data_IF_459935625337
#
_entry.id   IF_459935625337
#
_cell.length_a   1.000
_cell.length_b   1.000
_cell.length_c   1.000
_cell.angle_alpha   90.00
_cell.angle_beta   90.00
_cell.angle_gamma   90.00
#
_symmetry.space_group_name_H-M   'P 1'
#
loop_
_entity.id
_entity.type
_entity.pdbx_description
1 polymer ?
#
# COMPACT_ATOMS: atom_id res chain seq x y z
N UNK A 1 -4.01 0.09 17.67
CA UNK A 1 -4.53 1.58 16.31
C UNK A 1 -4.54 0.32 15.44
N UNK A 2 -5.83 0.28 14.41
CA UNK A 2 -6.19 -0.05 13.46
C UNK A 2 -5.51 0.73 12.30
N UNK A 3 -4.53 0.09 11.60
CA UNK A 3 -3.93 0.46 10.32
C UNK A 3 -4.97 0.45 9.25
N UNK A 4 -5.02 2.33 8.92
CA UNK A 4 -6.07 2.49 8.04
C UNK A 4 -5.48 2.34 6.72
N UNK A 5 -4.06 2.12 6.86
CA UNK A 5 -3.62 1.76 4.95
C UNK A 5 -3.04 0.41 5.19
N UNK A 6 -3.24 -0.06 3.81
CA UNK A 6 -3.70 -1.32 3.51
C UNK A 6 -3.08 -1.76 2.29
N UNK A 7 -2.71 -3.22 2.19
CA UNK A 7 -2.36 -3.50 0.56
C UNK A 7 -3.59 -4.33 0.08
N UNK A 8 -3.12 -4.19 -1.45
CA UNK A 8 -4.28 -5.11 -2.60
C UNK A 8 -3.44 -5.59 -3.45
N UNK A 9 -3.40 -6.83 -3.49
CA UNK A 9 -3.46 -7.57 -4.87
C UNK A 9 -4.18 -7.73 -5.94
N UNK A 10 -3.65 -7.10 -7.05
CA UNK A 10 -4.68 -7.30 -8.34
C UNK A 10 -3.91 -8.11 -9.06
N UNK A 11 -4.70 -9.00 -9.79
CA UNK A 11 -3.92 -9.75 -10.59
C UNK A 11 -4.98 -10.16 -12.10
N UNK A 12 -4.06 -9.31 -13.14
CA UNK A 12 -4.79 -9.60 -14.22
C UNK A 12 -3.93 -10.28 -15.65
N UNK A 13 -5.07 -10.69 -16.26
CA UNK A 13 -4.50 -11.60 -17.20
C UNK A 13 -4.37 -10.66 -18.51
N UNK A 14 -2.99 -11.15 -19.26
CA UNK A 14 -2.46 -9.87 -20.21
C UNK A 14 -3.16 -9.65 -21.15
N UNK A 15 -3.45 -10.71 -22.22
CA UNK A 15 -4.34 -10.40 -23.51
C UNK A 15 -6.43 -10.75 -22.81
N UNK A 16 -6.92 -10.76 -21.72
CA UNK A 16 -8.21 -10.48 -21.33
C UNK A 16 -8.45 -8.54 -20.93
N UNK A 17 -8.73 -7.94 -21.98
CA UNK A 17 -9.36 -6.43 -22.17
C UNK A 17 -10.10 -6.31 -21.01
N UNK A 18 -10.95 -7.63 -20.39
CA UNK A 18 -11.66 -7.03 -19.11
C UNK A 18 -11.49 -6.13 -18.16
N UNK A 19 -10.26 -6.50 -17.76
CA UNK A 19 -9.95 -5.99 -16.36
C UNK A 19 -8.61 -5.12 -16.27
N UNK A 20 -8.75 -4.06 -16.27
CA UNK A 20 -7.43 -2.90 -16.07
C UNK A 20 -7.29 -2.71 -14.78
N UNK A 21 -5.75 -2.18 -14.82
CA UNK A 21 -5.01 -1.75 -13.73
C UNK A 21 -6.02 -0.59 -12.91
N UNK A 22 -6.02 -0.70 -11.94
CA UNK A 22 -6.22 0.72 -11.30
C UNK A 22 -5.29 1.53 -11.30
N UNK A 23 -5.69 2.57 -11.17
CA UNK A 23 -5.28 4.59 -11.21
C UNK A 23 -4.84 4.56 -9.78
N UNK A 24 -3.67 5.10 -9.31
CA UNK A 24 -3.61 6.47 -8.26
C UNK A 24 -5.48 7.31 -8.20
N UNK A 25 -5.64 7.62 -6.97
CA UNK A 25 -7.49 8.25 -6.95
C UNK A 25 -8.39 7.15 -7.33
N UNK A 26 -8.18 6.10 -7.45
CA UNK A 26 -9.30 5.22 -7.95
C UNK A 26 -9.77 5.17 -6.39
N UNK A 27 -10.76 4.37 -6.38
CA UNK A 27 -11.95 3.90 -5.01
C UNK A 27 -12.29 2.89 -5.64
N UNK A 28 -11.94 1.69 -5.18
CA UNK A 28 -12.54 0.45 -4.61
C UNK A 28 -13.27 0.00 -3.67
N UNK A 29 -13.83 -1.17 -3.92
CA UNK A 29 -15.15 -1.17 -2.96
C UNK A 29 -14.78 -3.00 -2.70
N UNK A 30 -14.06 -2.75 -1.26
CA UNK A 30 -13.95 -4.45 -1.06
C UNK A 30 -14.18 -4.60 0.28
N UNK A 31 -14.81 -5.76 0.31
CA UNK A 31 -15.41 -6.32 1.84
C UNK A 31 -16.84 -5.05 2.09
N UNK A 32 -17.44 -4.38 1.93
CA UNK A 32 -18.10 -3.24 2.21
C UNK A 32 -17.30 -2.11 2.48
N UNK A 33 -16.30 -2.24 2.73
CA UNK A 33 -15.55 -0.67 2.86
C UNK A 33 -14.90 -0.04 1.37
N UNK A 34 -15.23 1.29 1.22
CA UNK A 34 -14.31 2.09 0.27
C UNK A 34 -13.17 2.45 0.27
N UNK A 35 -12.24 2.02 -0.48
CA UNK A 35 -10.87 2.22 -0.21
C UNK A 35 -10.22 2.96 -1.31
N UNK A 36 -9.17 3.88 -1.28
CA UNK A 36 -8.55 4.62 -2.14
C UNK A 36 -7.19 4.13 -2.40
N UNK A 37 -7.08 4.08 -3.30
CA UNK A 37 -5.70 3.84 -4.46
C UNK A 37 -4.85 5.42 -3.94
N UNK A 38 -3.83 4.76 -3.26
CA UNK A 38 -2.79 6.09 -2.92
C UNK A 38 -1.39 5.71 -3.27
N UNK A 39 -1.10 4.51 -3.59
CA UNK A 39 -0.33 4.02 -4.04
C UNK A 39 0.29 2.72 -5.00
N UNK A 40 1.39 2.54 -5.70
CA UNK A 40 1.65 1.16 -6.04
C UNK A 40 2.90 1.12 -5.30
N UNK A 41 2.96 0.17 -5.19
CA UNK A 41 3.64 -0.96 -4.33
C UNK A 41 5.26 -1.86 -5.49
N UNK A 42 4.46 -2.61 -6.10
CA UNK A 42 5.33 -3.12 -6.91
C UNK A 42 4.57 -4.24 -8.14
N UNK A 43 5.02 -4.47 -8.98
CA UNK A 43 4.81 -5.10 -10.35
C UNK A 43 5.66 -6.30 -10.51
N UNK A 44 4.77 -7.50 -10.43
CA UNK A 44 5.47 -9.06 -11.32
C UNK A 44 4.72 -9.53 -12.40
N UNK A 45 5.53 -9.61 -13.33
CA UNK A 45 4.96 -10.30 -14.42
C UNK A 45 5.14 -12.29 -14.28
N UNK A 46 4.60 -13.04 -14.23
CA UNK A 46 4.46 -14.31 -14.53
C UNK A 46 3.65 -14.95 -15.87
N UNK A 47 4.15 -15.42 -16.35
CA UNK A 47 3.79 -15.93 -17.62
C UNK A 47 3.27 -15.19 -18.30
N UNK A 48 1.84 -15.15 -18.23
CA UNK A 48 1.02 -14.17 -18.97
C UNK A 48 -0.15 -13.51 -17.60
N UNK A 49 0.34 -13.73 -16.67
CA UNK A 49 -0.66 -12.54 -15.46
C UNK A 49 0.70 -11.66 -15.22
N UNK A 50 -0.12 -10.51 -14.65
CA UNK A 50 0.64 -9.26 -14.30
C UNK A 50 -0.59 -9.19 -12.93
N UNK A 51 0.48 -9.63 -11.59
CA UNK A 51 -0.11 -8.67 -10.22
C UNK A 51 0.45 -7.61 -9.80
N UNK A 52 -0.09 -6.87 -9.37
CA UNK A 52 0.01 -5.93 -9.18
C UNK A 52 -0.24 -5.08 -7.61
N UNK A 53 0.58 -4.98 -6.58
CA UNK A 53 0.29 -4.91 -5.56
C UNK A 53 0.17 -3.03 -5.07
N UNK A 54 -1.35 -2.51 -4.65
CA UNK A 54 -1.20 -1.08 -4.18
C UNK A 54 -1.37 -0.58 -3.20
N UNK A 55 -0.99 0.43 -2.41
CA UNK A 55 -1.13 0.83 -0.93
C UNK A 55 -2.20 1.73 -1.42
N UNK A 56 -3.56 1.47 -0.30
CA UNK A 56 -4.58 1.55 0.05
C UNK A 56 -4.95 2.68 0.98
N UNK A 57 -5.66 3.58 1.25
CA UNK A 57 -6.24 4.18 2.86
C UNK A 57 -8.00 4.13 2.90
N UNK A 58 -8.28 3.56 3.51
CA UNK A 58 -9.64 3.65 3.92
C UNK A 58 -10.50 4.95 4.02
N UNK A 59 -11.44 5.08 3.31
CA UNK A 59 -11.89 6.30 3.61
C UNK A 59 -13.03 6.69 4.60
N UNK A 60 -13.17 5.34 5.11
CA UNK A 60 -14.31 5.35 6.46
C UNK A 60 -13.80 5.98 7.49
N UNK A 61 -11.86 5.86 7.49
CA UNK A 61 -11.12 5.93 8.55
C UNK A 61 -11.14 7.24 8.73
N UNK A 62 -11.85 8.21 9.48
CA UNK A 62 -11.60 9.79 9.52
C UNK A 62 -9.99 10.08 10.69
N UNK A 63 -9.79 9.43 11.62
CA UNK A 63 -8.90 9.48 12.62
C UNK A 63 -7.50 9.01 12.55
N UNK A 64 -6.95 10.17 11.65
CA UNK A 64 -5.84 9.91 11.11
C UNK A 64 -5.07 11.85 11.04
N UNK A 65 -3.87 11.42 11.51
CA UNK A 65 -3.34 13.20 10.88
C UNK A 65 -2.64 13.02 9.57
N UNK A 66 -3.07 13.95 8.58
CA UNK A 66 -2.72 14.45 7.39
C UNK A 66 -1.74 15.48 7.82
N UNK A 67 -0.86 14.70 7.53
CA UNK A 67 0.51 15.70 7.54
C UNK A 67 0.76 15.99 5.66
N UNK A 68 0.48 17.73 5.56
CA UNK A 68 0.86 18.02 4.13
C UNK A 68 2.41 17.83 3.95
N UNK A 69 2.78 16.65 2.64
CA UNK A 69 3.60 16.49 1.89
C UNK A 69 4.80 17.61 1.86
N UNK A 70 4.94 18.04 2.87
CA UNK A 70 6.05 19.01 2.53
C UNK A 70 7.07 17.95 1.91
N UNK A 71 7.98 18.54 0.74
CA UNK A 71 9.36 17.46 0.06
C UNK A 71 9.95 18.00 1.79
N UNK A 72 9.98 17.51 2.36
CA UNK A 72 11.28 16.43 3.62
C UNK A 72 11.34 15.69 3.19
N UNK A 73 12.49 15.61 2.78
CA UNK A 73 13.05 13.91 2.44
C UNK A 73 12.57 13.55 3.87
N UNK A 74 11.71 12.30 3.53
CA UNK A 74 11.15 11.67 4.27
C UNK A 74 12.23 10.74 5.00
N UNK A 75 12.55 11.17 6.20
CA UNK A 75 13.71 9.96 6.88
C UNK A 75 13.67 8.94 6.42
N UNK A 76 14.74 8.56 5.94
CA UNK A 76 14.73 7.01 5.86
C UNK A 76 15.09 6.38 6.69
N UNK A 77 14.21 5.23 7.30
CA UNK A 77 14.94 4.58 8.66
C UNK A 77 15.18 2.80 8.42
N UNK A 78 16.40 3.14 8.91
CA UNK A 78 17.22 1.61 9.14
C UNK A 78 16.06 1.00 9.63
N UNK A 79 16.07 -0.24 8.98
CA UNK A 79 15.28 -1.38 9.50
C UNK A 79 15.90 -2.48 9.40
N UNK A 80 15.56 -3.67 10.55
CA UNK A 80 16.55 -4.92 10.10
C UNK A 80 15.33 -5.86 10.48
N UNK A 81 15.63 -7.31 10.42
CA UNK A 81 15.03 -8.31 10.46
C UNK A 81 15.93 -9.50 10.64
N UNK A 82 15.60 -10.55 11.44
CA UNK A 82 16.09 -11.90 12.06
C UNK A 82 15.03 -12.80 11.73
N UNK A 83 14.56 -13.50 10.69
CA UNK A 83 14.16 -14.69 9.85
C UNK A 83 14.55 -16.17 9.53
N UNK A 84 13.72 -16.74 10.04
CA UNK A 84 14.25 -18.30 9.19
C UNK A 84 14.27 -18.22 7.34
N UNK A 85 14.69 -19.07 6.75
CA UNK A 85 14.95 -18.87 5.40
C UNK A 85 13.56 -18.74 4.60
N UNK A 86 12.97 -20.07 5.31
CA UNK A 86 11.39 -20.42 4.85
C UNK A 86 10.24 -19.43 5.15
N UNK A 87 10.66 -18.33 6.02
CA UNK A 87 9.35 -17.34 6.53
C UNK A 87 8.86 -16.12 5.15
N UNK A 88 7.43 -16.47 5.07
CA UNK A 88 6.85 -16.43 4.32
C UNK A 88 6.79 -14.23 4.55
N UNK A 89 7.18 -13.48 5.29
CA UNK A 89 7.24 -12.33 5.48
C UNK A 89 8.33 -11.72 4.38
N UNK A 90 9.50 -12.27 4.03
CA UNK A 90 10.48 -12.28 2.99
C UNK A 90 9.90 -11.29 1.54
N UNK A 91 8.70 -11.88 1.37
CA UNK A 91 7.98 -11.70 0.02
C UNK A 91 7.21 -10.03 0.12
N UNK A 92 7.29 -10.09 1.45
CA UNK A 92 6.71 -8.62 2.05
C UNK A 92 7.93 -7.53 2.26
N UNK A 93 8.63 -8.02 2.24
CA UNK A 93 9.86 -7.26 2.45
C UNK A 93 10.75 -6.76 1.39
N UNK A 94 10.56 -7.03 0.08
CA UNK A 94 10.78 -7.31 -1.22
C UNK A 94 10.62 -5.33 -1.44
N UNK A 95 11.52 -4.87 -2.08
CA UNK A 95 11.45 -3.07 -2.64
C UNK A 95 10.58 -2.99 -3.14
N UNK A 96 9.95 -1.70 -2.86
CA UNK A 96 8.61 -1.30 -2.90
C UNK A 96 7.11 -1.79 -2.36
N UNK A 97 7.12 -2.44 -1.72
CA UNK A 97 6.60 -3.51 -0.69
C UNK A 97 6.08 -2.58 0.74
N UNK A 98 5.22 -2.92 1.32
CA UNK A 98 4.65 -1.83 2.52
C UNK A 98 4.86 -2.87 3.44
N UNK A 99 5.07 -3.14 4.83
CA UNK A 99 5.32 -3.58 5.97
C UNK A 99 4.44 -2.56 6.82
N UNK A 100 3.86 -3.43 7.93
CA UNK A 100 3.53 -2.42 9.29
C UNK A 100 4.60 -2.49 9.72
N UNK A 101 5.01 -1.83 11.04
CA UNK A 101 5.73 -1.65 12.01
C UNK A 101 5.28 -0.25 12.83
N UNK A 102 5.33 -0.43 14.23
CA UNK A 102 5.00 0.44 15.29
C UNK A 102 3.67 1.38 14.82
N UNK A 103 2.80 0.43 14.24
CA UNK A 103 1.45 1.09 14.22
C UNK A 103 1.08 1.90 13.10
N UNK A 104 2.40 1.82 11.98
CA UNK A 104 2.34 3.00 10.73
C UNK A 104 2.85 2.04 10.08
N UNK A 105 2.60 2.14 8.56
CA UNK A 105 3.13 1.32 7.01
C UNK A 105 4.56 2.01 7.31
N UNK A 106 5.51 1.22 6.42
CA UNK A 106 6.15 1.90 5.76
C UNK A 106 6.67 1.21 4.41
N UNK A 107 7.32 2.06 3.19
CA UNK A 107 7.67 1.20 2.01
C UNK A 107 8.95 1.24 1.86
N UNK A 108 9.61 -0.12 2.00
CA UNK A 108 10.74 -0.65 1.64
C UNK A 108 11.78 -0.29 0.52
N UNK A 109 12.38 0.64 0.30
CA UNK A 109 12.94 1.43 -0.44
C UNK A 109 14.34 0.46 -1.02
N UNK A 110 15.13 -0.02 -0.46
CA UNK A 110 16.03 -0.83 -0.75
C UNK A 110 17.06 -1.72 -0.02
N UNK A 111 17.54 -2.69 -0.17
CA UNK A 111 18.28 -3.51 0.91
C UNK A 111 19.19 -3.15 0.62
N UNK A 112 20.01 -3.15 2.24
CA UNK A 112 21.39 -2.60 2.20
C UNK A 112 22.54 -3.72 2.59
N UNK A 113 21.74 -4.48 3.21
CA UNK A 113 22.62 -6.09 3.81
C UNK A 113 21.48 -7.29 3.97
N UNK A 114 21.98 -8.61 3.74
CA UNK A 114 21.87 -9.63 3.60
C UNK A 114 22.96 -10.06 4.41
N UNK A 115 22.60 -11.39 5.00
CA UNK A 115 23.54 -12.30 5.84
C UNK A 115 22.64 -13.82 6.09
N UNK A 116 23.57 -14.64 6.10
CA UNK A 116 23.03 -16.08 6.63
C UNK A 116 23.48 -16.18 7.40
N UNK A 117 22.99 -17.39 8.20
CA UNK A 117 23.88 -18.24 9.54
C UNK A 117 22.91 -19.08 9.74
N UNK A 118 23.37 -20.68 9.36
CA UNK A 118 22.53 -21.43 9.38
C UNK A 118 21.23 -21.49 8.87
N UNK A 119 20.27 -21.50 9.44
CA UNK A 119 19.11 -21.54 8.82
C UNK A 119 18.33 -19.90 8.90
N UNK A 120 19.17 -19.27 9.45
CA UNK A 120 18.77 -17.78 9.65
C UNK A 120 18.84 -16.94 8.81
N UNK A 121 18.11 -15.86 8.46
CA UNK A 121 18.69 -14.86 6.89
C UNK A 121 18.68 -13.29 7.47
N UNK A 122 19.24 -12.93 8.22
CA UNK A 122 19.67 -11.29 8.94
C UNK A 122 19.18 -10.81 7.16
N UNK A 123 18.22 -9.36 7.29
CA UNK A 123 17.89 -8.28 6.01
C UNK A 123 18.24 -6.93 6.64
N UNK A 124 18.70 -6.35 6.15
CA UNK A 124 19.12 -4.71 6.58
C UNK A 124 18.25 -3.97 5.22
N UNK A 125 17.56 -2.69 5.22
CA UNK A 125 16.94 -2.17 4.50
C UNK A 125 16.34 -1.24 5.08
N UNK A 126 16.55 0.44 3.96
CA UNK A 126 15.63 1.49 4.57
C UNK A 126 14.55 1.58 3.77
N UNK A 127 13.49 2.19 4.78
CA UNK A 127 12.28 2.43 4.41
C UNK A 127 11.62 3.87 4.70
N UNK A 128 10.63 4.30 4.03
CA UNK A 128 10.31 5.40 4.29
C UNK A 128 8.55 5.32 4.81
N UNK A 129 8.31 6.43 5.63
CA UNK A 129 6.71 5.85 6.09
C UNK A 129 5.69 6.24 5.11
N UNK A 130 4.81 5.59 4.70
CA UNK A 130 3.45 5.74 3.73
C UNK A 130 2.57 6.96 4.72
N UNK A 131 2.63 8.05 4.43
CA UNK A 131 1.40 8.90 4.55
C UNK A 131 0.74 8.85 4.02
N UNK A 132 -0.76 9.31 4.80
CA UNK A 132 -2.36 9.14 4.35
C UNK A 132 -2.65 10.43 3.37
N UNK A 133 -3.40 10.30 2.32
CA UNK A 133 -3.66 11.26 1.57
C UNK A 133 -4.22 11.94 2.63
N UNK A 134 -4.22 13.66 2.30
CA UNK A 134 -5.09 15.07 2.88
C UNK A 134 -6.30 14.54 3.72
N UNK A 135 -6.41 14.91 4.47
CA UNK A 135 -8.24 14.71 5.22
C UNK A 135 -9.50 15.55 4.03
N UNK A 136 -8.80 16.21 3.64
CA UNK A 136 -9.59 17.49 2.65
C UNK A 136 -9.86 16.55 1.31
N UNK A 137 -8.99 15.84 1.00
CA UNK A 137 -8.74 15.18 -0.65
C UNK A 137 -9.74 13.97 -0.25
N UNK A 138 -9.47 12.72 0.90
CA UNK A 138 -10.60 12.04 1.30
C UNK A 138 -11.43 12.10 1.48
N UNK A 139 -11.96 13.17 2.33
CA UNK A 139 -13.65 13.62 3.10
C UNK A 139 -14.35 13.85 1.43
N UNK A 140 -14.13 14.67 0.74
CA UNK A 140 -14.37 14.87 -0.86
C UNK A 140 -14.91 13.95 -1.58
N UNK A 141 -13.67 12.47 -1.92
CA UNK A 141 -13.67 11.40 -2.20
C UNK A 141 -14.85 10.66 -1.73
N UNK A 142 -15.06 10.92 -0.26
CA UNK A 142 -15.82 10.13 0.57
C UNK A 142 -16.87 10.46 0.26
N UNK A 143 -17.61 11.41 0.38
CA UNK A 143 -18.75 12.25 0.19
C UNK A 143 -19.18 11.85 -1.52
N UNK A 144 -18.40 11.75 -2.44
CA UNK A 144 -18.71 11.45 -3.99
C UNK A 144 -19.13 10.22 -3.95
N UNK A 145 -18.11 9.49 -3.25
CA UNK A 145 -18.90 7.65 -3.06
C UNK A 145 -20.29 7.68 -2.36
N UNK A 146 -20.36 8.35 -1.32
CA UNK A 146 -21.93 8.00 -0.65
C UNK A 146 -22.75 8.77 -1.71
N UNK A 147 -22.46 9.67 -2.51
CA UNK A 147 -23.73 10.12 -3.33
C UNK A 147 -23.78 9.66 -4.51
N UNK A 148 -22.73 8.60 -5.29
CA UNK A 148 -23.06 7.67 -6.06
C UNK A 148 -24.31 7.08 -5.41
N UNK A 149 -23.68 6.24 -4.40
CA UNK A 149 -24.47 5.51 -3.97
C UNK A 149 -25.56 5.57 -3.37
N UNK A 150 -26.17 6.55 -3.22
CA UNK A 150 -27.39 7.57 -3.06
C UNK A 150 -28.17 7.86 -4.53
N UNK A 151 -27.48 7.40 -5.27
CA UNK A 151 -28.42 7.99 -6.60
C UNK A 151 -28.66 9.60 -6.81
N UNK A 152 -28.25 10.59 -5.81
CA UNK A 152 -27.94 12.07 -5.48
C UNK A 152 -27.22 12.53 -6.87
N UNK A 153 -27.80 12.62 -7.83
CA UNK A 153 -27.62 13.63 -9.03
C UNK A 153 -27.90 15.19 -8.79
N UNK A 154 -27.39 15.79 -8.29
CA UNK A 154 -27.64 17.43 -7.64
C UNK A 154 -27.00 17.66 -8.77
N UNK A 155 -27.86 18.05 -9.86
CA UNK A 155 -27.87 19.14 -11.17
C UNK A 155 -28.03 20.35 -10.25
#
# INVERSE_FOLDING_TARGET
>A
MSLFIHTLQQVIVLYDSSKKPYKIDDVVKLKGKSLLIIGIEAFKISGIELTIWYTMQDLEFHDFISVSPKPMLSELEHLSVLYRYNDERFEDLQPGRTIPHRGKRYKVIEHTHIAIDNDMITLQFLATQVLPMERGIVRTKYFDEKKKRLEINVF
#
